data_IF_014014797048
#
_entry.id   IF_014014797048
#
_cell.length_a   1.000
_cell.length_b   1.000
_cell.length_c   1.000
_cell.angle_alpha   90.00
_cell.angle_beta   90.00
_cell.angle_gamma   90.00
#
_symmetry.space_group_name_H-M   'P 1'
#
loop_
_entity.id
_entity.type
_entity.pdbx_description
1 polymer ?
#
# COMPACT_ATOMS: atom_id res chain seq x y z
N UNK A 1 -34.80 -31.26 -12.38
CA UNK A 1 -34.54 -31.77 -13.86
C UNK A 1 -34.27 -29.88 -14.59
N UNK A 2 -33.17 -29.82 -14.65
CA UNK A 2 -32.39 -28.98 -16.35
C UNK A 2 -32.84 -27.69 -15.95
N UNK A 3 -31.80 -26.57 -16.06
CA UNK A 3 -30.61 -26.70 -16.52
C UNK A 3 -29.27 -26.56 -15.33
N UNK A 4 -28.37 -27.70 -15.57
CA UNK A 4 -27.06 -27.13 -15.53
C UNK A 4 -26.71 -27.02 -17.15
N UNK A 5 -26.20 -26.04 -16.97
CA UNK A 5 -25.51 -25.19 -18.09
C UNK A 5 -24.21 -25.39 -17.86
N UNK A 6 -23.46 -26.52 -18.65
CA UNK A 6 -21.86 -26.59 -18.79
C UNK A 6 -21.11 -24.88 -18.36
N UNK A 7 -20.90 -25.07 -17.21
CA UNK A 7 -19.63 -24.32 -16.18
C UNK A 7 -18.31 -24.46 -16.62
N UNK A 8 -18.00 -25.38 -16.91
CA UNK A 8 -16.51 -25.97 -17.38
C UNK A 8 -15.68 -25.69 -18.55
N UNK A 9 -16.49 -24.61 -19.15
CA UNK A 9 -15.08 -24.04 -20.67
C UNK A 9 -15.38 -22.79 -20.85
N UNK A 10 -15.38 -21.71 -19.85
CA UNK A 10 -15.25 -20.34 -19.56
C UNK A 10 -13.79 -20.20 -19.73
N UNK A 11 -13.28 -19.96 -20.72
CA UNK A 11 -11.52 -19.97 -20.49
C UNK A 11 -11.24 -18.44 -20.81
N UNK A 12 -12.47 -17.49 -19.77
CA UNK A 12 -11.97 -16.52 -19.54
C UNK A 12 -11.93 -16.33 -17.76
N UNK A 13 -12.62 -17.31 -17.05
CA UNK A 13 -12.57 -17.41 -15.77
C UNK A 13 -10.72 -17.20 -14.97
N UNK A 14 -10.90 -15.99 -14.61
CA UNK A 14 -10.02 -15.77 -13.49
C UNK A 14 -9.68 -17.27 -12.56
N UNK A 15 -7.97 -17.50 -12.21
CA UNK A 15 -8.00 -18.65 -11.38
C UNK A 15 -6.64 -18.60 -11.01
N UNK A 16 -6.35 -17.78 -9.82
CA UNK A 16 -5.25 -18.06 -9.52
C UNK A 16 -4.44 -18.99 -8.49
N UNK A 17 -3.49 -19.28 -8.64
CA UNK A 17 -2.95 -20.85 -7.64
C UNK A 17 -2.15 -19.97 -6.93
N UNK A 18 -2.32 -20.68 -5.45
CA UNK A 18 -1.93 -19.99 -4.74
C UNK A 18 -1.75 -21.03 -3.11
N UNK A 19 -0.33 -22.03 -3.44
CA UNK A 19 -0.04 -22.67 -2.66
C UNK A 19 -0.45 -22.82 -0.94
N UNK A 20 -0.31 -21.38 -0.90
CA UNK A 20 -0.52 -20.93 0.46
C UNK A 20 -2.09 -20.75 1.60
N UNK A 21 -2.92 -20.55 -0.04
CA UNK A 21 -4.52 -20.29 0.37
C UNK A 21 -5.21 -21.10 0.85
N UNK A 22 -4.78 -22.12 1.98
CA UNK A 22 -5.84 -23.33 2.62
C UNK A 22 -7.05 -23.00 2.52
N UNK A 23 -7.70 -22.16 2.52
CA UNK A 23 -9.06 -22.20 2.69
C UNK A 23 -9.59 -20.96 1.15
N UNK A 24 -8.74 -21.19 0.09
CA UNK A 24 -9.67 -20.30 -0.72
C UNK A 24 -10.02 -19.23 -0.82
N UNK A 25 -9.97 -18.27 0.43
CA UNK A 25 -10.94 -17.08 0.60
C UNK A 25 -9.94 -15.71 0.00
N UNK A 26 -8.66 -16.16 -0.29
CA UNK A 26 -7.63 -14.89 -0.89
C UNK A 26 -7.49 -14.83 -1.90
N UNK A 27 -7.80 -16.29 -2.50
CA UNK A 27 -8.44 -16.15 -4.04
C UNK A 27 -9.55 -15.92 -4.44
N UNK A 28 -10.70 -16.59 -3.78
CA UNK A 28 -11.85 -15.97 -4.48
C UNK A 28 -12.08 -14.80 -4.38
N UNK A 29 -11.74 -13.74 -2.95
CA UNK A 29 -11.50 -12.64 -3.03
C UNK A 29 -10.94 -11.41 -4.47
N UNK A 30 -9.56 -11.82 -4.45
CA UNK A 30 -8.83 -11.20 -5.76
C UNK A 30 -9.77 -12.00 -7.10
N UNK A 31 -10.11 -13.10 -7.24
CA UNK A 31 -10.73 -13.70 -8.57
C UNK A 31 -11.78 -12.75 -8.85
N UNK A 32 -12.67 -12.32 -7.88
CA UNK A 32 -13.97 -11.10 -7.94
C UNK A 32 -13.63 -10.02 -8.05
N UNK A 33 -12.64 -9.48 -7.30
CA UNK A 33 -11.86 -8.06 -7.23
C UNK A 33 -11.74 -7.82 -8.87
N UNK A 34 -10.82 -8.33 -9.06
CA UNK A 34 -10.35 -8.12 -10.68
C UNK A 34 -11.12 -8.47 -11.46
N UNK A 35 -12.14 -9.52 -11.48
CA UNK A 35 -13.47 -9.54 -12.40
C UNK A 35 -13.46 -8.32 -12.78
N UNK A 36 -13.92 -7.70 -11.23
CA UNK A 36 -14.86 -6.76 -11.36
C UNK A 36 -14.44 -5.46 -12.02
N UNK A 37 -13.06 -5.43 -11.56
CA UNK A 37 -11.74 -4.25 -11.73
C UNK A 37 -11.70 -4.30 -13.93
N UNK A 38 -11.55 -5.48 -14.10
CA UNK A 38 -11.53 -5.90 -15.46
C UNK A 38 -12.75 -5.38 -16.39
N UNK A 39 -13.62 -5.10 -15.63
CA UNK A 39 -15.22 -4.76 -16.08
C UNK A 39 -15.78 -3.55 -15.93
N UNK A 40 -14.48 -2.54 -15.29
CA UNK A 40 -14.79 -1.05 -14.54
C UNK A 40 -14.08 -0.11 -16.07
N UNK A 41 -14.74 0.58 -16.07
CA UNK A 41 -14.81 1.53 -17.58
C UNK A 41 -14.08 2.61 -17.36
N UNK A 42 -13.96 2.61 -15.93
CA UNK A 42 -12.93 3.90 -15.31
C UNK A 42 -11.32 2.84 -14.90
N UNK A 43 -11.19 1.87 -15.56
CA UNK A 43 -9.92 1.39 -15.26
C UNK A 43 -9.03 1.30 -15.92
N UNK A 44 -7.54 2.17 -16.03
CA UNK A 44 -6.76 1.88 -16.74
C UNK A 44 -5.54 1.27 -16.71
N UNK A 45 -4.67 0.63 -17.07
CA UNK A 45 -3.71 0.67 -16.64
C UNK A 45 -2.41 0.84 -18.03
N UNK A 46 -1.13 1.16 -18.12
CA UNK A 46 -0.32 1.16 -19.10
C UNK A 46 0.58 -0.22 -19.29
N UNK A 47 0.15 -1.12 -20.36
CA UNK A 47 0.99 -2.13 -21.15
C UNK A 47 2.12 -1.77 -21.31
N UNK A 48 3.46 -2.48 -21.26
CA UNK A 48 4.63 -2.56 -21.39
C UNK A 48 5.06 -3.60 -22.55
N UNK A 49 4.76 -3.36 -23.80
CA UNK A 49 5.27 -4.13 -24.52
C UNK A 49 6.16 -5.22 -24.30
N UNK A 50 6.45 -6.64 -24.62
CA UNK A 50 7.90 -7.04 -25.00
C UNK A 50 8.82 -7.72 -25.75
N UNK A 51 8.37 -6.47 -26.79
CA UNK A 51 9.29 -6.45 -28.24
C UNK A 51 10.08 -4.89 -27.80
N UNK A 52 10.08 -4.06 -26.51
CA UNK A 52 10.45 -3.09 -26.48
C UNK A 52 9.77 -1.71 -27.06
N UNK A 53 8.58 -1.73 -27.65
CA UNK A 53 7.86 -1.25 -28.44
C UNK A 53 7.34 -0.19 -27.37
N UNK A 54 6.86 0.69 -28.09
CA UNK A 54 6.20 2.38 -27.12
C UNK A 54 5.38 2.05 -26.08
N UNK A 55 4.86 2.47 -24.76
CA UNK A 55 4.01 1.69 -24.24
C UNK A 55 2.36 2.41 -24.05
N UNK A 56 1.62 1.59 -23.71
CA UNK A 56 0.19 1.94 -23.91
C UNK A 56 -0.57 2.27 -23.01
N UNK A 57 -1.16 3.23 -22.50
CA UNK A 57 -2.73 3.33 -21.82
C UNK A 57 -3.74 2.27 -22.70
N UNK A 58 -4.15 1.49 -21.57
CA UNK A 58 -5.30 0.88 -22.65
C UNK A 58 -6.35 0.35 -21.23
N UNK A 59 -7.67 0.11 -21.73
CA UNK A 59 -8.92 0.15 -21.14
C UNK A 59 -9.65 -0.78 -20.88
N UNK A 60 -9.04 -1.95 -20.16
CA UNK A 60 -9.09 -3.72 -20.19
C UNK A 60 -10.71 -4.13 -20.62
N UNK A 61 -11.88 -3.28 -19.69
CA UNK A 61 -13.23 -2.95 -20.20
C UNK A 61 -13.46 -2.66 -22.00
N UNK A 62 -12.55 -2.39 -22.70
CA UNK A 62 -12.95 -2.18 -23.89
C UNK A 62 -12.29 -2.27 -25.10
N UNK A 63 -11.42 -3.46 -24.62
CA UNK A 63 -10.12 -4.13 -25.07
C UNK A 63 -10.06 -5.72 -24.32
N UNK A 64 -10.66 -6.67 -25.59
CA UNK A 64 -10.67 -7.67 -25.72
C UNK A 64 -9.55 -8.02 -26.08
N UNK A 65 -8.71 -7.68 -26.30
CA UNK A 65 -7.33 -8.69 -26.51
C UNK A 65 -6.18 -8.61 -25.04
N UNK A 66 -6.43 -7.35 -24.83
CA UNK A 66 -5.51 -7.05 -22.97
C UNK A 66 -6.28 -7.64 -22.14
N UNK A 67 -7.72 -7.51 -22.13
CA UNK A 67 -8.91 -8.43 -21.23
C UNK A 67 -8.39 -9.83 -21.26
N UNK A 68 -8.30 -10.72 -22.13
CA UNK A 68 -8.05 -11.90 -22.01
C UNK A 68 -6.69 -12.12 -22.13
N UNK A 69 -5.88 -11.19 -22.56
CA UNK A 69 -4.33 -11.45 -21.83
C UNK A 69 -4.02 -11.53 -20.82
N UNK A 70 -4.52 -10.23 -19.77
CA UNK A 70 -4.33 -10.17 -18.27
C UNK A 70 -4.89 -11.64 -17.32
N UNK A 71 -5.74 -12.66 -17.53
CA UNK A 71 -6.96 -13.38 -17.21
C UNK A 71 -5.91 -14.29 -17.52
N UNK A 72 -5.20 -14.61 -18.70
CA UNK A 72 -4.42 -15.74 -19.08
C UNK A 72 -3.32 -15.70 -18.16
N UNK A 73 -2.64 -14.64 -18.29
CA UNK A 73 -1.44 -14.29 -17.45
C UNK A 73 -1.47 -14.43 -16.02
N UNK A 74 -2.72 -14.37 -15.26
CA UNK A 74 -2.88 -14.54 -13.98
C UNK A 74 -2.95 -15.98 -13.72
N UNK A 75 -3.80 -16.64 -14.51
CA UNK A 75 -3.93 -18.38 -14.30
C UNK A 75 -2.82 -19.09 -14.88
N UNK A 76 -1.44 -18.07 -15.38
CA UNK A 76 -0.28 -19.16 -15.95
C UNK A 76 0.88 -18.21 -14.90
N UNK A 77 0.71 -17.82 -13.86
CA UNK A 77 0.95 -17.33 -12.48
C UNK A 77 1.64 -18.19 -11.61
N UNK A 78 2.70 -18.77 -11.33
CA UNK A 78 3.05 -19.47 -10.33
C UNK A 78 3.64 -18.82 -9.47
N UNK A 79 3.69 -17.93 -9.29
CA UNK A 79 4.00 -17.04 -7.93
C UNK A 79 4.09 -15.93 -8.30
N UNK A 80 4.32 -14.91 -7.13
CA UNK A 80 4.24 -13.44 -7.04
C UNK A 80 5.63 -12.68 -6.49
N UNK A 81 5.63 -11.79 -7.02
CA UNK A 81 5.60 -10.93 -8.14
C UNK A 81 5.45 -11.56 -9.32
N UNK A 82 4.16 -11.11 -10.30
CA UNK A 82 4.38 -11.43 -11.76
C UNK A 82 4.17 -10.27 -13.04
N UNK A 83 3.06 -9.65 -13.23
CA UNK A 83 3.17 -9.24 -14.85
C UNK A 83 1.84 -8.10 -14.41
N UNK A 84 1.10 -7.81 -13.20
CA UNK A 84 0.43 -7.11 -12.87
C UNK A 84 0.63 -5.90 -11.75
N UNK A 85 1.26 -5.08 -12.02
CA UNK A 85 2.19 -3.83 -10.51
C UNK A 85 0.94 -2.84 -11.05
N UNK A 86 1.10 -2.24 -9.22
CA UNK A 86 0.83 -0.43 -9.18
C UNK A 86 2.22 -0.18 -8.80
N UNK A 87 1.77 0.95 -9.32
CA UNK A 87 3.43 2.30 -8.89
C UNK A 87 2.94 3.07 -7.66
N UNK A 88 3.13 3.10 -6.40
CA UNK A 88 3.06 4.39 -5.82
C UNK A 88 4.53 5.34 -5.75
N UNK A 89 3.83 6.30 -5.45
CA UNK A 89 5.15 7.47 -5.75
C UNK A 89 5.06 8.67 -4.83
N UNK A 90 5.74 9.53 -4.81
CA UNK A 90 5.49 11.12 -4.00
C UNK A 90 5.31 11.76 -5.11
N UNK A 91 4.39 12.54 -4.71
CA UNK A 91 3.61 13.83 -6.25
C UNK A 91 5.12 14.63 -5.73
N UNK A 92 5.64 15.39 -6.89
CA UNK A 92 5.98 16.19 -6.58
C UNK A 92 5.89 17.54 -6.84
N UNK A 93 4.98 18.01 -6.19
CA UNK A 93 4.09 18.97 -6.80
C UNK A 93 3.61 20.04 -5.51
N UNK A 94 4.01 21.29 -5.74
CA UNK A 94 3.45 22.77 -5.29
C UNK A 94 3.25 23.01 -6.56
N UNK A 95 1.68 23.86 -6.06
CA UNK A 95 1.29 24.62 -7.21
C UNK A 95 1.84 25.42 -8.13
N UNK A 96 2.94 26.44 -7.70
CA UNK A 96 4.03 26.64 -8.17
C UNK A 96 5.25 25.78 -9.14
N UNK A 97 5.45 24.78 -8.67
CA UNK A 97 6.67 23.78 -9.66
C UNK A 97 5.65 22.17 -9.66
N UNK A 98 4.94 22.31 -11.35
CA UNK A 98 4.69 21.06 -11.52
C UNK A 98 5.23 20.07 -11.84
N UNK A 99 6.49 20.43 -12.63
CA UNK A 99 7.39 19.60 -12.71
C UNK A 99 7.08 18.59 -14.30
N UNK A 100 6.13 19.51 -14.80
CA UNK A 100 5.92 19.08 -16.38
C UNK A 100 6.73 18.17 -17.05
N UNK A 101 6.66 16.60 -17.60
CA UNK A 101 7.19 15.47 -18.29
C UNK A 101 6.76 16.10 -19.63
N UNK A 102 7.19 17.23 -20.74
CA UNK A 102 6.76 16.97 -21.92
C UNK A 102 7.11 16.09 -22.73
N UNK A 103 7.94 15.41 -22.36
CA UNK A 103 8.40 14.81 -23.45
C UNK A 103 7.71 12.73 -23.25
N UNK A 104 7.06 12.72 -22.26
CA UNK A 104 6.56 11.63 -21.95
C UNK A 104 5.64 10.59 -23.27
N UNK A 105 5.49 11.61 -24.07
CA UNK A 105 4.91 11.13 -25.39
C UNK A 105 5.45 10.81 -26.15
N UNK A 106 6.93 10.63 -26.19
CA UNK A 106 7.90 9.65 -26.47
C UNK A 106 7.54 8.36 -26.38
N UNK A 107 7.56 7.85 -25.05
CA UNK A 107 7.10 6.96 -24.26
C UNK A 107 6.03 6.10 -24.25
N UNK A 108 4.83 7.10 -24.08
CA UNK A 108 3.70 6.46 -24.08
C UNK A 108 2.75 7.04 -24.79
N UNK A 109 1.94 5.95 -25.47
CA UNK A 109 0.76 6.34 -26.08
C UNK A 109 -0.50 6.49 -25.52
N UNK A 110 -1.40 6.90 -25.11
CA UNK A 110 -2.73 7.03 -24.66
C UNK A 110 -4.00 6.31 -25.42
N UNK A 111 -4.68 6.01 -24.81
CA UNK A 111 -5.96 5.11 -24.70
C UNK A 111 -6.06 4.95 -26.51
N UNK A 112 -6.34 6.20 -26.88
CA UNK A 112 -6.58 6.32 -28.88
C UNK A 112 -5.60 5.73 -29.48
N UNK A 113 -4.08 5.81 -28.83
CA UNK A 113 -2.65 5.41 -30.14
C UNK A 113 -2.36 6.64 -30.02
N UNK A 114 -2.42 7.83 -29.43
CA UNK A 114 -1.64 9.03 -29.66
C UNK A 114 -0.73 9.01 -28.72
N UNK A 115 0.22 10.03 -29.03
CA UNK A 115 0.91 10.15 -27.94
C UNK A 115 0.92 11.03 -26.91
N UNK A 116 0.78 10.47 -25.28
CA UNK A 116 0.57 10.79 -23.92
C UNK A 116 0.92 12.25 -24.20
N UNK A 117 -0.51 13.06 -23.40
CA UNK A 117 0.33 14.18 -22.39
C UNK A 117 1.14 14.74 -21.61
N UNK A 118 1.90 15.21 -21.72
CA UNK A 118 2.26 16.05 -20.50
C UNK A 118 1.61 16.00 -19.42
N UNK A 119 2.77 15.02 -18.51
CA UNK A 119 2.11 14.64 -17.13
C UNK A 119 3.06 15.55 -15.87
N UNK A 120 2.45 15.53 -14.93
CA UNK A 120 3.96 15.92 -13.65
C UNK A 120 4.28 14.65 -12.97
N UNK A 121 5.91 14.86 -13.06
CA UNK A 121 6.51 13.98 -13.02
C UNK A 121 8.27 14.75 -12.32
N UNK A 122 9.03 14.26 -11.34
CA UNK A 122 10.00 15.67 -10.65
C UNK A 122 11.16 14.68 -12.18
N UNK A 123 11.97 15.56 -11.85
CA UNK A 123 12.87 14.94 -12.80
C UNK A 123 13.78 13.74 -13.00
N UNK A 124 14.29 13.88 -11.73
CA UNK A 124 14.94 13.00 -11.30
C UNK A 124 14.44 11.35 -11.05
N UNK A 125 12.78 11.31 -10.98
CA UNK A 125 12.45 10.11 -10.92
C UNK A 125 12.08 9.36 -12.72
N UNK A 126 12.25 10.16 -13.26
CA UNK A 126 11.47 9.41 -14.87
C UNK A 126 12.35 8.74 -15.60
N UNK A 127 14.09 8.59 -15.43
CA UNK A 127 14.62 7.80 -16.14
C UNK A 127 14.71 6.33 -15.04
N UNK A 128 14.73 6.55 -13.18
CA UNK A 128 14.37 5.23 -12.66
C UNK A 128 13.19 4.74 -12.89
N UNK A 129 11.74 5.46 -12.92
CA UNK A 129 10.29 4.76 -13.95
C UNK A 129 10.80 3.93 -14.95
N UNK A 130 11.28 4.93 -16.43
CA UNK A 130 11.39 4.10 -17.36
C UNK A 130 12.17 2.83 -17.61
N UNK A 131 13.48 3.07 -16.70
CA UNK A 131 14.51 2.08 -16.77
C UNK A 131 13.82 0.52 -15.91
N UNK A 132 12.87 0.68 -14.98
CA UNK A 132 12.01 -0.04 -14.00
C UNK A 132 11.03 -0.73 -15.28
N UNK A 133 10.26 0.34 -15.77
CA UNK A 133 9.30 -0.10 -16.77
C UNK A 133 9.89 -1.36 -18.05
N UNK A 134 10.88 -0.90 -18.40
CA UNK A 134 11.70 -1.27 -19.66
C UNK A 134 12.16 -3.08 -18.88
N UNK A 135 12.29 -2.83 -17.89
CA UNK A 135 13.42 -4.26 -17.38
C UNK A 135 12.29 -5.13 -16.73
N UNK A 136 10.94 -5.26 -17.13
CA UNK A 136 9.68 -5.92 -16.62
C UNK A 136 8.92 -5.60 -18.02
N UNK A 137 9.59 -6.12 -19.02
CA UNK A 137 8.59 -6.20 -20.39
C UNK A 137 7.79 -7.03 -20.34
N UNK A 138 5.92 -7.26 -21.35
CA UNK A 138 4.82 -7.81 -21.33
C UNK A 138 4.21 -8.02 -19.34
N UNK A 139 3.93 -6.61 -19.60
CA UNK A 139 3.68 -6.44 -17.80
C UNK A 139 2.38 -5.19 -18.06
N UNK A 140 1.32 -5.18 -17.14
CA UNK A 140 0.64 -3.90 -16.98
C UNK A 140 0.83 -3.05 -15.41
N UNK A 141 0.76 -1.95 -15.67
CA UNK A 141 1.00 -1.01 -14.69
C UNK A 141 -0.41 -0.01 -14.16
N UNK A 142 -0.41 -0.18 -12.86
CA UNK A 142 -1.14 1.04 -12.81
C UNK A 142 -0.45 1.78 -12.25
N UNK A 143 -0.73 3.45 -12.93
CA UNK A 143 0.04 4.35 -12.31
C UNK A 143 -0.65 5.69 -12.53
N UNK A 144 -0.70 6.22 -11.19
CA UNK A 144 -2.01 7.38 -10.90
C UNK A 144 -1.29 8.58 -11.68
N UNK A 145 -0.62 9.29 -12.35
CA UNK A 145 -0.18 10.17 -13.55
C UNK A 145 -0.46 9.75 -14.70
N UNK A 146 -0.30 8.76 -15.07
CA UNK A 146 -1.00 8.05 -16.23
C UNK A 146 -2.50 7.50 -16.24
N UNK A 147 -2.61 6.86 -15.28
CA UNK A 147 -4.09 5.71 -15.66
C UNK A 147 -4.99 6.72 -14.51
N UNK A 148 -5.07 7.36 -13.73
CA UNK A 148 -6.24 8.37 -13.13
C UNK A 148 -6.43 9.63 -14.21
N UNK A 149 -7.88 9.74 -14.03
CA UNK A 149 -8.20 11.14 -14.70
C UNK A 149 -9.49 11.84 -13.89
N UNK A 150 -9.36 13.04 -14.34
CA UNK A 150 -10.25 13.91 -13.67
C UNK A 150 -11.64 13.19 -12.74
N UNK A 151 -11.93 12.37 -14.10
CA UNK A 151 -13.93 11.20 -13.88
C UNK A 151 -13.23 10.00 -13.15
N UNK A 152 -12.02 9.70 -12.85
CA UNK A 152 -11.77 8.66 -12.07
C UNK A 152 -12.16 8.04 -10.54
N UNK A 153 -13.18 7.63 -10.50
CA UNK A 153 -13.84 7.78 -9.29
C UNK A 153 -12.91 7.05 -8.02
N UNK A 154 -12.66 7.63 -6.77
CA UNK A 154 -11.80 7.45 -5.95
C UNK A 154 -12.11 6.50 -5.19
N UNK A 155 -13.56 5.55 -5.52
CA UNK A 155 -13.64 4.50 -4.08
C UNK A 155 -12.81 2.84 -5.26
N UNK A 156 -12.58 3.79 -6.60
CA UNK A 156 -11.75 2.22 -7.59
C UNK A 156 -10.42 2.13 -7.08
N UNK A 157 -9.81 2.80 -6.35
CA UNK A 157 -8.28 2.64 -5.88
C UNK A 157 -7.98 1.88 -5.03
N UNK A 158 -9.20 1.83 -3.76
CA UNK A 158 -9.16 0.29 -3.37
C UNK A 158 -9.14 -0.94 -3.90
N UNK A 159 -9.55 -1.14 -4.89
CA UNK A 159 -10.18 -2.51 -5.44
C UNK A 159 -8.33 -2.77 -6.60
N UNK A 160 -8.01 -1.27 -6.92
CA UNK A 160 -6.64 -1.30 -7.98
C UNK A 160 -5.57 -2.00 -6.68
N UNK A 161 -5.42 -1.50 -5.43
CA UNK A 161 -4.12 -1.86 -5.09
C UNK A 161 -4.63 -3.22 -4.74
N UNK A 162 -6.22 -3.84 -4.07
CA UNK A 162 -6.30 -4.75 -3.78
C UNK A 162 -6.11 -6.22 -4.51
N UNK A 163 -6.19 -6.03 -5.95
CA UNK A 163 -5.96 -6.91 -7.05
C UNK A 163 -4.70 -6.57 -7.72
N UNK A 164 -3.98 -6.09 -7.23
CA UNK A 164 -2.33 -6.22 -7.92
C UNK A 164 -1.13 -7.08 -7.58
N UNK A 165 -0.50 -7.27 -8.31
CA UNK A 165 0.23 -8.71 -7.47
C UNK A 165 1.50 -8.27 -7.06
N UNK A 166 1.55 -6.85 -7.44
CA UNK A 166 2.94 -6.34 -6.63
C UNK A 166 2.64 -4.50 -6.64
N UNK A 167 2.82 -3.78 -5.35
CA UNK A 167 2.82 -2.96 -5.35
C UNK A 167 3.98 -2.29 -5.47
N UNK A 168 4.86 -1.37 -6.25
CA UNK A 168 6.10 -1.17 -6.50
C UNK A 168 6.12 0.29 -5.44
N UNK A 169 6.51 0.90 -4.44
CA UNK A 169 6.89 1.82 -3.71
C UNK A 169 8.23 2.53 -4.36
N UNK A 170 8.01 3.61 -5.28
CA UNK A 170 9.42 4.58 -5.33
C UNK A 170 9.30 5.70 -4.26
N UNK A 171 9.79 5.47 -3.44
CA UNK A 171 10.17 5.88 -2.22
C UNK A 171 11.31 7.29 -2.50
N UNK A 172 11.25 8.55 -1.63
CA UNK A 172 11.82 10.05 -1.74
C UNK A 172 13.56 9.64 -0.61
N UNK A 173 14.07 8.61 -0.55
CA UNK A 173 14.89 8.22 0.52
C UNK A 173 16.39 8.30 -1.03
N UNK A 174 17.57 8.42 0.24
CA UNK A 174 18.79 8.32 -0.78
C UNK A 174 18.66 7.05 -1.06
N UNK A 175 19.53 6.67 -2.32
CA UNK A 175 19.78 5.43 -3.42
C UNK A 175 20.27 3.83 -2.53
N UNK A 176 20.94 4.66 -1.67
CA UNK A 176 22.44 3.87 -0.67
C UNK A 176 21.62 3.46 0.62
N UNK A 177 20.49 3.69 0.68
CA UNK A 177 19.18 3.68 2.10
C UNK A 177 19.15 2.49 2.41
N UNK A 178 18.53 1.66 1.70
CA UNK A 178 18.38 0.09 1.29
C UNK A 178 19.16 -0.27 1.65
N UNK A 179 20.28 -0.46 0.12
CA UNK A 179 21.11 -1.12 0.11
C UNK A 179 21.47 -1.47 1.84
N UNK A 180 22.60 -0.17 2.58
CA UNK A 180 22.52 -0.48 3.61
C UNK A 180 21.63 -1.61 4.54
N UNK A 181 20.79 -1.01 4.68
CA UNK A 181 19.50 -1.30 5.45
C UNK A 181 20.08 -3.42 4.86
N UNK A 182 20.36 -3.73 3.71
CA UNK A 182 20.18 -5.18 3.21
C UNK A 182 21.63 -5.91 3.66
N UNK A 183 22.85 -5.00 3.61
CA UNK A 183 23.90 -5.08 4.43
C UNK A 183 23.74 -5.67 5.98
N UNK A 184 22.72 -5.02 6.47
CA UNK A 184 22.27 -5.14 8.34
C UNK A 184 21.35 -5.87 8.26
N UNK A 185 20.94 -7.17 7.89
CA UNK A 185 20.25 -8.24 7.83
C UNK A 185 20.43 -9.54 8.98
N UNK A 186 21.53 -9.06 8.91
CA UNK A 186 22.14 -10.31 10.15
C UNK A 186 21.97 -9.73 11.62
N UNK A 187 21.81 -8.44 11.92
CA UNK A 187 21.67 -8.17 12.78
C UNK A 187 20.65 -8.66 13.89
N UNK A 188 19.68 -9.31 13.54
CA UNK A 188 18.19 -9.80 14.08
C UNK A 188 19.33 -11.45 14.70
N UNK A 189 19.75 -12.06 14.01
CA UNK A 189 20.65 -12.78 14.21
C UNK A 189 21.35 -12.71 15.29
N UNK A 190 22.28 -11.90 15.55
CA UNK A 190 22.97 -11.41 15.96
C UNK A 190 22.73 -11.27 17.81
N UNK A 191 21.62 -10.70 17.37
CA UNK A 191 20.47 -9.97 18.42
C UNK A 191 20.34 -11.20 19.06
N UNK A 192 19.59 -12.36 18.89
CA UNK A 192 18.90 -13.36 19.26
C UNK A 192 20.52 -14.55 20.22
N UNK A 193 21.36 -14.42 19.60
CA UNK A 193 22.63 -15.25 20.15
C UNK A 193 23.05 -14.44 21.28
N UNK A 194 22.92 -12.64 21.60
CA UNK A 194 23.46 -12.28 22.55
C UNK A 194 22.55 -12.39 23.77
N UNK A 195 21.24 -13.04 23.22
CA UNK A 195 20.49 -12.70 24.95
C UNK A 195 20.73 -13.89 25.38
N UNK A 196 21.85 -14.64 25.81
CA UNK A 196 22.15 -15.69 26.27
C UNK A 196 23.73 -15.28 27.05
N UNK A 197 24.11 -14.13 26.49
CA UNK A 197 25.60 -13.93 27.09
C UNK A 197 25.17 -12.59 28.18
N UNK A 198 26.59 -11.86 28.84
CA UNK A 198 26.70 -10.87 29.78
C UNK A 198 27.04 -9.77 28.55
N UNK A 199 25.73 -8.72 29.33
CA UNK A 199 26.43 -7.38 28.59
C UNK A 199 28.02 -7.09 28.63
N UNK A 200 28.84 -7.62 29.30
CA UNK A 200 30.42 -7.52 29.40
C UNK A 200 30.78 -8.24 28.43
N UNK A 201 30.33 -9.15 27.70
CA UNK A 201 30.95 -10.00 26.37
C UNK A 201 31.16 -9.27 25.59
N UNK A 202 31.94 -8.82 24.71
CA UNK A 202 32.50 -8.05 23.76
C UNK A 202 31.51 -8.22 22.79
N UNK A 203 31.05 -9.37 22.24
CA UNK A 203 29.75 -9.83 21.01
C UNK A 203 28.73 -8.90 21.30
N UNK A 204 28.07 -8.66 22.41
CA UNK A 204 27.41 -8.06 23.33
C UNK A 204 27.53 -6.62 23.16
N UNK A 205 28.91 -5.99 23.74
CA UNK A 205 29.26 -4.72 23.51
C UNK A 205 29.30 -4.77 21.81
N UNK A 206 29.85 -5.12 21.11
CA UNK A 206 29.69 -4.15 19.63
C UNK A 206 28.50 -4.51 18.80
N UNK A 207 27.48 -5.29 19.50
CA UNK A 207 25.87 -5.24 18.83
C UNK A 207 25.14 -3.85 19.10
N UNK A 208 25.30 -3.89 20.95
CA UNK A 208 24.60 -2.62 20.98
C UNK A 208 25.61 -1.16 20.82
N UNK A 209 26.62 -1.15 21.31
CA UNK A 209 27.49 0.02 21.02
C UNK A 209 27.73 0.51 19.35
N UNK A 210 27.82 -0.17 18.22
CA UNK A 210 28.15 -0.50 17.09
C UNK A 210 27.18 -0.71 16.43
N UNK A 211 26.58 -1.59 16.17
CA UNK A 211 25.68 -2.15 15.39
C UNK A 211 24.13 -1.58 15.12
N UNK A 212 23.45 -1.97 16.51
CA UNK A 212 22.09 -1.09 16.82
C UNK A 212 21.93 0.28 16.64
N UNK A 213 22.94 1.30 16.76
CA UNK A 213 22.94 2.60 16.17
C UNK A 213 22.91 2.72 14.69
N UNK A 214 24.20 1.74 13.86
CA UNK A 214 24.08 2.06 12.80
C UNK A 214 22.76 1.97 11.76
N UNK A 215 21.88 0.07 12.44
CA UNK A 215 20.97 0.29 11.81
C UNK A 215 19.72 0.94 12.18
N UNK A 216 19.69 2.07 13.73
CA UNK A 216 18.58 2.92 14.22
C UNK A 216 19.28 4.15 12.78
N UNK A 217 20.15 4.15 12.78
CA UNK A 217 20.16 5.71 11.77
C UNK A 217 20.03 5.32 10.40
N UNK A 218 19.69 4.24 9.73
CA UNK A 218 19.69 3.92 8.48
C UNK A 218 17.84 3.82 8.53
N UNK A 219 17.11 3.21 9.52
CA UNK A 219 15.98 2.77 9.47
C UNK A 219 15.35 4.56 9.53
N UNK A 220 15.94 5.48 10.85
CA UNK A 220 15.15 6.42 10.80
C UNK A 220 15.52 7.49 9.28
N UNK A 221 16.33 7.50 8.66
CA UNK A 221 16.41 7.91 7.07
C UNK A 221 15.24 7.46 6.47
N UNK A 222 14.87 6.59 6.80
CA UNK A 222 13.96 6.04 5.79
C UNK A 222 12.74 6.26 6.07
N UNK A 223 12.89 6.27 7.56
CA UNK A 223 10.98 6.53 8.21
C UNK A 223 10.89 8.08 7.41
N UNK A 224 11.89 8.87 7.64
CA UNK A 224 12.05 10.60 7.47
C UNK A 224 11.37 10.36 5.59
N UNK A 225 10.95 9.85 5.00
CA UNK A 225 10.56 9.58 3.38
C UNK A 225 9.33 10.20 3.55
N UNK A 226 8.93 11.14 2.69
CA UNK A 226 7.66 11.94 2.38
C UNK A 226 6.74 10.97 2.03
N UNK A 227 6.81 10.05 1.47
CA UNK A 227 6.05 8.90 1.62
C UNK A 227 5.08 8.20 2.27
N UNK A 228 5.76 7.97 3.54
CA UNK A 228 5.23 7.70 4.94
C UNK A 228 4.19 8.66 5.36
N UNK A 229 3.99 9.78 4.72
CA UNK A 229 3.40 10.99 5.26
C UNK A 229 2.02 11.44 4.40
N UNK A 230 1.98 10.62 3.55
CA UNK A 230 0.56 10.62 2.83
C UNK A 230 -0.12 9.73 3.09
N UNK A 231 -1.71 10.31 3.20
CA UNK A 231 -2.67 9.53 3.23
C UNK A 231 -2.94 7.86 2.48
N UNK A 232 -3.04 8.66 1.07
CA UNK A 232 -3.11 7.36 0.62
C UNK A 232 -2.18 5.87 0.73
N UNK A 233 -0.66 6.16 1.24
CA UNK A 233 0.11 5.23 1.36
C UNK A 233 -0.38 4.23 2.51
N UNK A 234 -1.42 4.42 3.07
CA UNK A 234 -2.24 3.31 3.97
C UNK A 234 -2.70 2.26 3.09
N UNK A 235 -3.65 2.56 1.78
CA UNK A 235 -3.73 1.84 1.18
C UNK A 235 -2.86 1.05 -0.05
N UNK A 236 -2.32 2.01 -0.67
CA UNK A 236 -0.60 1.22 -1.05
C UNK A 236 0.15 -0.17 -0.47
N UNK A 237 0.08 0.72 1.29
CA UNK A 237 1.03 -0.65 1.97
C UNK A 237 0.13 -1.70 2.54
N UNK A 238 -1.27 -1.47 2.92
CA UNK A 238 -1.92 -2.64 3.18
C UNK A 238 -3.03 -3.31 2.42
N UNK A 239 -3.20 -2.78 1.26
CA UNK A 239 -4.28 -3.70 0.40
C UNK A 239 -3.37 -4.71 -1.32
N UNK A 240 -2.51 -3.83 -1.24
CA UNK A 240 -1.59 -4.92 -2.19
C UNK A 240 -1.54 -6.46 -1.79
N UNK A 241 -2.43 -7.30 -3.15
CA UNK A 241 -2.74 -8.62 -3.15
C UNK A 241 -1.40 -9.35 -2.74
N UNK A 242 -0.44 -8.87 -3.63
CA UNK A 242 1.45 -9.21 -3.28
C UNK A 242 1.55 -8.41 -2.76
N UNK A 243 3.53 -8.61 -2.60
CA UNK A 243 4.44 -7.77 -1.66
C UNK A 243 4.24 -6.39 -2.08
N UNK A 244 4.74 -5.64 -1.04
CA UNK A 244 5.04 -4.29 -1.31
C UNK A 244 6.48 -3.82 -1.50
N UNK A 245 6.80 -3.95 -2.22
CA UNK A 245 8.32 -3.37 -2.46
C UNK A 245 8.91 -1.83 -2.40
N UNK A 246 9.62 -1.85 -1.54
CA UNK A 246 10.16 -0.15 -1.50
C UNK A 246 11.39 -0.31 -2.97
N UNK A 247 11.75 1.12 -3.34
CA UNK A 247 12.88 1.10 -3.75
C UNK A 247 12.90 2.53 -3.84
N UNK A 248 14.55 3.35 -3.77
CA UNK A 248 14.52 5.07 -4.15
C UNK A 248 13.80 5.14 -5.32
N UNK A 249 13.46 6.66 -5.44
CA UNK A 249 12.86 7.41 -6.47
C UNK A 249 13.84 7.45 -7.56
N UNK A 250 15.31 7.52 -7.03
CA UNK A 250 16.38 7.72 -7.47
C UNK A 250 17.70 6.82 -7.79
N UNK A 251 18.26 6.41 -8.44
CA UNK A 251 19.16 5.63 -8.91
C UNK A 251 19.10 4.51 -9.87
N UNK A 252 19.77 3.43 -9.63
CA UNK A 252 19.36 1.82 -10.41
C UNK A 252 18.20 1.38 -9.94
N UNK A 253 17.35 0.57 -10.16
CA UNK A 253 16.14 -0.48 -9.40
C UNK A 253 17.27 -1.79 -9.26
N UNK A 254 18.11 -2.17 -10.33
CA UNK A 254 19.47 -2.85 -9.95
C UNK A 254 20.44 -2.81 -9.23
N UNK A 255 21.45 -3.90 -8.27
CA UNK A 255 20.96 -5.04 -8.50
C UNK A 255 19.31 -5.34 -7.85
N UNK A 256 19.10 -6.42 -7.34
CA UNK A 256 17.88 -6.53 -6.15
C UNK A 256 18.25 -6.00 -5.06
N UNK A 257 19.54 -5.99 -4.26
CA UNK A 257 20.12 -5.54 -3.00
C UNK A 257 19.31 -4.12 -3.12
N UNK A 258 18.93 -2.91 -4.16
CA UNK A 258 18.78 -1.82 -4.31
C UNK A 258 17.01 -1.90 -3.20
N UNK A 259 16.28 -2.57 -3.34
CA UNK A 259 15.13 -3.11 -3.13
C UNK A 259 14.67 -3.96 -1.46
N UNK A 260 13.98 -3.46 -1.22
CA UNK A 260 13.33 -4.50 0.40
C UNK A 260 12.13 -4.09 0.16
N UNK A 261 11.06 -5.54 0.83
CA UNK A 261 10.01 -5.60 1.10
C UNK A 261 9.38 -5.11 2.00
N UNK A 262 8.02 -4.59 2.29
CA UNK A 262 7.80 -4.66 3.52
C UNK A 262 7.79 -5.69 4.64
N UNK A 263 7.59 -6.67 4.24
CA UNK A 263 7.66 -8.03 4.69
C UNK A 263 8.56 -8.60 5.55
N UNK A 264 10.02 -8.17 3.92
CA UNK A 264 11.04 -8.56 4.86
C UNK A 264 11.64 -7.11 5.95
N UNK A 265 11.25 -5.92 5.72
CA UNK A 265 11.65 -4.61 6.47
C UNK A 265 10.55 -5.39 7.67
N UNK A 266 9.82 -5.35 8.23
CA UNK A 266 9.73 -6.19 9.06
C UNK A 266 10.06 -7.60 9.30
N UNK A 267 9.76 -8.36 9.40
CA UNK A 267 10.60 -9.37 9.87
C UNK A 267 12.25 -9.48 10.55
N UNK A 268 12.97 -8.66 9.69
CA UNK A 268 14.38 -8.57 10.03
C UNK A 268 14.38 -7.52 10.67
N UNK A 269 13.84 -6.59 10.63
CA UNK A 269 13.87 -5.20 11.61
C UNK A 269 12.81 -4.67 13.11
N UNK A 270 12.25 -5.76 12.87
CA UNK A 270 11.09 -5.37 14.39
C UNK A 270 11.29 -6.05 15.21
N UNK A 271 12.03 -6.90 15.76
CA UNK A 271 12.79 -7.26 17.20
C UNK A 271 13.77 -6.01 17.88
N UNK A 272 14.33 -6.13 16.26
CA UNK A 272 15.66 -5.09 16.76
C UNK A 272 15.53 -4.05 17.45
N UNK A 273 13.85 -3.38 16.40
CA UNK A 273 13.31 -2.14 16.92
C UNK A 273 12.73 -2.08 18.68
N UNK A 274 12.40 -3.29 18.45
CA UNK A 274 11.74 -3.26 20.07
C UNK A 274 12.63 -2.99 21.08
N UNK A 275 13.77 -3.83 20.75
CA UNK A 275 15.06 -3.25 21.54
C UNK A 275 15.45 -2.44 22.05
N UNK A 276 15.75 -1.57 20.88
CA UNK A 276 16.17 -0.32 20.87
C UNK A 276 15.19 0.89 21.74
N UNK A 277 13.79 0.41 21.69
CA UNK A 277 12.82 1.40 22.36
C UNK A 277 13.00 0.72 24.01
N UNK A 278 12.96 -0.35 24.17
CA UNK A 278 13.58 -0.97 25.66
C UNK A 278 14.89 -0.36 26.24
N UNK A 279 15.92 -0.50 25.32
CA UNK A 279 16.88 0.15 25.77
C UNK A 279 16.86 1.85 25.84
N UNK A 280 15.51 2.35 25.58
CA UNK A 280 16.09 3.96 25.08
C UNK A 280 16.88 4.79 24.20
N UNK A 281 17.09 4.08 23.22
CA UNK A 281 17.99 4.56 22.05
C UNK A 281 17.65 5.46 21.63
N UNK A 282 17.73 6.62 21.10
CA UNK A 282 17.00 7.80 21.02
C UNK A 282 16.31 7.90 19.65
N UNK A 283 14.97 7.90 19.19
CA UNK A 283 14.50 7.36 18.24
C UNK A 283 13.54 6.19 18.48
N UNK A 284 13.62 5.24 19.38
CA UNK A 284 13.46 3.65 19.12
C UNK A 284 12.03 3.57 19.51
N UNK A 285 11.52 4.44 20.08
CA UNK A 285 9.90 4.66 20.33
C UNK A 285 9.34 5.13 19.26
N UNK A 286 9.88 6.15 18.29
CA UNK A 286 9.19 6.41 17.26
C UNK A 286 9.37 5.52 16.25
N UNK A 287 10.32 4.86 15.69
CA UNK A 287 10.31 3.31 15.15
C UNK A 287 9.72 2.25 15.45
N UNK A 288 9.54 2.29 16.53
CA UNK A 288 8.98 1.09 17.36
C UNK A 288 7.08 1.05 16.62
N UNK A 289 7.14 3.03 16.57
CA UNK A 289 5.45 3.35 16.10
C UNK A 289 5.14 3.09 14.92
N UNK A 290 6.09 3.05 13.92
CA UNK A 290 6.28 3.13 12.74
C UNK A 290 6.31 1.39 12.41
N UNK A 291 6.78 0.93 12.44
CA UNK A 291 7.10 -0.32 12.80
C UNK A 291 5.03 -1.20 13.21
N UNK A 292 4.88 -0.62 13.94
CA UNK A 292 3.65 -1.38 14.19
C UNK A 292 2.57 -0.61 13.62
N UNK A 293 2.56 0.48 13.15
CA UNK A 293 1.92 1.03 11.87
C UNK A 293 1.59 0.08 10.86
N UNK A 294 2.97 -0.36 10.47
CA UNK A 294 2.98 -0.90 8.86
C UNK A 294 2.35 -2.35 9.13
N UNK A 295 2.30 -3.31 10.50
CA UNK A 295 2.01 -4.37 11.31
C UNK A 295 0.43 -4.38 10.72
N UNK A 296 0.07 -3.74 11.67
CA UNK A 296 -1.37 -3.62 12.33
C UNK A 296 -1.81 -3.21 10.93
N UNK A 297 -1.41 -2.76 10.02
CA UNK A 297 -2.13 -2.22 8.37
C UNK A 297 -2.13 -3.91 7.74
N UNK A 298 -1.34 -4.29 7.86
CA UNK A 298 -1.36 -6.00 7.02
C UNK A 298 -1.74 -6.87 7.77
N UNK A 299 -1.71 -7.01 8.93
CA UNK A 299 -2.44 -7.99 9.50
C UNK A 299 -3.58 -7.95 9.87
N UNK A 300 -4.12 -6.71 10.00
CA UNK A 300 -6.15 -6.30 9.41
C UNK A 300 -6.59 -7.00 8.81
N UNK A 301 -5.89 -7.12 7.59
CA UNK A 301 -6.58 -7.31 6.01
C UNK A 301 -6.38 -8.90 5.77
N UNK A 302 -5.19 -9.43 6.16
CA UNK A 302 -4.93 -10.33 6.48
C UNK A 302 -5.87 -11.68 6.81
N UNK A 303 -5.86 -10.81 7.95
CA UNK A 303 -6.96 -11.45 9.53
C UNK A 303 -8.74 -11.09 9.25
N UNK A 304 -8.59 -10.25 8.07
CA UNK A 304 -10.07 -9.18 8.29
C UNK A 304 -11.34 -10.26 8.49
N UNK A 305 -10.97 -11.56 7.57
CA UNK A 305 -12.05 -12.77 7.45
C UNK A 305 -12.60 -13.26 8.81
N UNK A 306 -11.93 -13.14 10.17
CA UNK A 306 -12.08 -13.21 11.45
C UNK A 306 -12.42 -12.45 12.34
N UNK A 307 -11.80 -11.28 11.36
CA UNK A 307 -12.73 -10.08 12.22
C UNK A 307 -12.45 -10.25 13.83
N UNK A 308 -11.27 -10.35 14.21
CA UNK A 308 -10.62 -10.40 15.38
C UNK A 308 -10.71 -8.45 15.95
N UNK A 309 -11.88 -8.48 17.10
CA UNK A 309 -11.90 -7.26 17.51
C UNK A 309 -10.82 -6.36 18.22
N UNK A 310 -9.71 -7.47 18.32
CA UNK A 310 -8.78 -6.72 18.52
C UNK A 310 -8.00 -6.11 17.66
N UNK A 311 -8.24 -6.68 16.47
CA UNK A 311 -6.97 -5.98 15.32
C UNK A 311 -8.04 -4.83 14.49
N UNK A 312 -8.99 -5.34 14.47
CA UNK A 312 -9.78 -4.10 13.85
C UNK A 312 -9.46 -2.49 14.69
N UNK A 313 -9.54 -2.80 16.45
CA UNK A 313 -9.56 -1.64 17.36
C UNK A 313 -8.07 -1.04 16.79
N UNK A 314 -7.10 -1.54 16.94
CA UNK A 314 -5.80 -1.76 16.50
C UNK A 314 -5.41 -0.82 15.65
N UNK A 315 -6.41 -1.28 14.28
CA UNK A 315 -6.41 -0.72 12.91
C UNK A 315 -6.51 1.03 13.31
N UNK A 316 -7.87 1.08 14.28
CA UNK A 316 -8.29 2.30 14.39
C UNK A 316 -7.55 3.00 14.95
N UNK A 317 -7.25 2.80 15.83
CA UNK A 317 -5.89 3.64 16.99
C UNK A 317 -4.59 3.91 16.14
N UNK A 318 -4.29 3.02 15.34
CA UNK A 318 -3.37 3.13 14.38
C UNK A 318 -3.65 4.76 13.39
N UNK A 319 -4.44 4.62 13.16
CA UNK A 319 -5.08 5.73 12.20
C UNK A 319 -5.50 6.88 12.97
N UNK A 320 -6.01 6.79 13.98
CA UNK A 320 -6.00 7.85 15.10
C UNK A 320 -4.69 8.55 15.45
N UNK A 321 -3.47 7.83 15.51
CA UNK A 321 -2.52 8.24 16.06
C UNK A 321 -1.36 8.92 15.03
N UNK A 322 -1.65 8.44 13.62
CA UNK A 322 -1.35 8.97 12.52
C UNK A 322 -0.88 9.93 12.12
N UNK A 323 0.26 10.66 11.73
CA UNK A 323 0.61 12.05 11.31
C UNK A 323 0.64 12.90 9.89
N UNK A 324 -0.03 11.74 9.15
CA UNK A 324 0.09 11.50 7.50
C UNK A 324 -1.04 12.75 7.45
N UNK A 325 -0.90 13.64 6.42
CA UNK A 325 -1.23 14.71 5.58
C UNK A 325 -2.10 14.57 3.99
N UNK A 326 -2.87 15.58 3.91
CA UNK A 326 -2.94 15.15 2.49
C UNK A 326 -3.52 17.15 1.79
N UNK A 327 -3.47 17.27 0.40
CA UNK A 327 -3.81 18.62 0.32
C UNK A 327 -5.20 18.68 0.04
N UNK A 328 -5.95 17.75 -0.31
CA UNK A 328 -7.27 17.32 -0.14
C UNK A 328 -8.06 17.14 0.81
N UNK A 329 -8.47 17.60 1.96
CA UNK A 329 -9.32 17.26 3.04
C UNK A 329 -9.96 15.67 2.85
N UNK A 330 -10.78 15.64 2.14
CA UNK A 330 -11.35 14.50 1.47
C UNK A 330 -11.17 12.94 1.43
N UNK A 331 -9.82 13.53 0.79
CA UNK A 331 -8.47 12.11 1.38
C UNK A 331 -8.49 11.95 2.57
N UNK A 332 -8.85 12.28 3.52
CA UNK A 332 -8.57 11.43 4.57
C UNK A 332 -9.81 10.43 4.60
N UNK A 333 -10.62 10.36 3.92
CA UNK A 333 -11.76 9.94 4.08
C UNK A 333 -11.18 8.81 2.92
N UNK A 334 -11.23 9.16 1.75
CA UNK A 334 -10.96 8.39 0.27
C UNK A 334 -9.29 7.35 0.48
N UNK A 335 -8.68 7.87 0.82
CA UNK A 335 -7.28 7.50 1.06
C UNK A 335 -7.25 5.84 2.17
N UNK A 336 -8.67 5.78 2.48
CA UNK A 336 -8.88 4.71 3.75
C UNK A 336 -9.77 3.84 3.29
N UNK A 337 -10.52 4.11 2.76
CA UNK A 337 -11.80 3.17 1.98
C UNK A 337 -11.71 2.19 1.64
N UNK A 338 -10.52 1.59 1.03
CA UNK A 338 -10.08 0.57 0.56
C UNK A 338 -10.19 -0.53 1.94
N UNK A 339 -9.48 -0.33 2.94
CA UNK A 339 -9.35 -1.24 4.09
C UNK A 339 -10.64 -1.70 4.36
N UNK A 340 -11.64 -0.73 4.37
CA UNK A 340 -13.16 -1.16 5.09
C UNK A 340 -13.49 -1.34 3.96
N UNK A 341 -13.41 -1.72 3.28
CA UNK A 341 -14.30 -2.27 1.97
C UNK A 341 -15.50 -1.20 1.65
N UNK A 342 -15.46 0.14 1.84
CA UNK A 342 -16.29 0.84 1.97
C UNK A 342 -16.41 1.57 0.45
N UNK A 343 -17.65 1.59 -0.24
CA UNK A 343 -17.60 2.28 -1.19
C UNK A 343 -18.47 3.87 -1.22
N UNK A 344 -17.92 5.15 -1.50
CA UNK A 344 -18.00 6.75 -1.40
C UNK A 344 -17.73 7.12 -2.68
N UNK A 345 -18.92 7.53 -3.51
CA UNK A 345 -18.76 8.29 -4.79
C UNK A 345 -18.13 9.85 -4.52
N UNK A 346 -17.01 10.01 -5.65
CA UNK A 346 -16.20 11.37 -5.41
C UNK A 346 -17.29 12.73 -5.47
N UNK A 347 -17.02 13.13 -4.28
CA UNK A 347 -17.97 14.38 -3.58
C UNK A 347 -17.20 15.66 -3.60
N UNK A 348 -17.74 17.00 -3.61
CA UNK A 348 -16.98 18.33 -3.37
C UNK A 348 -17.14 18.79 -2.69
N UNK A 349 -17.86 18.53 -1.51
CA UNK A 349 -18.15 18.93 -0.25
C UNK A 349 -17.36 17.61 1.33
N UNK A 350 -16.41 17.83 1.10
CA UNK A 350 -15.66 17.42 2.35
C UNK A 350 -16.70 16.84 3.93
N UNK A 351 -17.57 18.04 3.96
CA UNK A 351 -18.17 17.30 5.26
C UNK A 351 -19.43 16.71 4.92
N UNK A 352 -20.11 16.53 3.95
CA UNK A 352 -20.67 15.58 3.14
C UNK A 352 -20.03 14.25 2.88
N UNK A 353 -18.72 13.77 2.52
CA UNK A 353 -18.02 12.94 2.18
C UNK A 353 -17.31 12.58 4.16
N UNK A 354 -17.53 13.04 4.99
CA UNK A 354 -17.19 12.54 6.12
C UNK A 354 -18.27 11.94 6.76
N UNK A 355 -19.27 12.71 6.67
CA UNK A 355 -21.16 12.15 7.36
C UNK A 355 -21.54 10.84 6.52
N UNK A 356 -20.93 11.18 5.23
CA UNK A 356 -21.71 9.53 4.39
C UNK A 356 -20.33 8.43 5.24
N UNK A 357 -19.23 8.96 5.29
CA UNK A 357 -18.16 7.82 5.79
C UNK A 357 -19.00 7.34 7.38
N UNK A 358 -19.22 7.86 7.91
CA UNK A 358 -19.66 7.83 9.21
C UNK A 358 -20.72 6.89 9.17
N UNK A 359 -21.85 7.09 8.44
CA UNK A 359 -23.09 6.20 8.12
C UNK A 359 -22.56 4.80 7.84
N UNK A 360 -21.54 5.06 6.54
CA UNK A 360 -21.34 3.29 6.15
C UNK A 360 -20.42 2.82 7.11
N UNK A 361 -19.71 3.51 7.81
CA UNK A 361 -18.93 2.75 9.00
C UNK A 361 -19.49 2.13 10.10
N UNK A 362 -20.52 2.87 10.38
CA UNK A 362 -21.93 2.50 11.25
C UNK A 362 -22.26 1.51 11.07
N UNK A 363 -22.83 1.22 9.87
CA UNK A 363 -23.39 -0.14 9.25
C UNK A 363 -22.20 -1.57 9.15
N UNK A 364 -20.27 -0.81 8.78
CA UNK A 364 -19.23 -1.78 8.79
C UNK A 364 -19.68 -2.44 10.34
N UNK A 365 -19.54 -1.75 10.94
CA UNK A 365 -19.01 -2.00 12.51
C UNK A 365 -20.38 -2.86 13.29
N UNK A 366 -21.56 -3.03 12.72
CA UNK A 366 -22.58 -4.24 12.91
C UNK A 366 -21.83 -5.02 14.00
N UNK A 367 -20.80 -6.01 13.24
CA UNK A 367 -20.64 -7.17 14.22
C UNK A 367 -19.32 -7.04 15.04
N UNK A 368 -19.13 -5.61 15.34
CA UNK A 368 -18.02 -5.20 15.84
C UNK A 368 -19.08 -4.46 17.52
N UNK A 369 -19.94 -3.94 17.36
CA UNK A 369 -20.48 -3.42 18.26
C UNK A 369 -20.99 -4.58 19.49
N UNK A 370 -20.96 -3.74 20.77
CA UNK A 370 -21.00 -4.37 22.37
C UNK A 370 -19.86 -5.79 22.06
N UNK A 371 -18.58 -5.95 21.63
CA UNK A 371 -17.54 -6.86 21.91
C UNK A 371 -16.42 -6.01 22.44
N UNK A 372 -15.94 -7.00 23.21
CA UNK A 372 -15.08 -6.73 24.34
C UNK A 372 -13.47 -6.77 23.51
N UNK A 373 -12.34 -5.91 23.85
CA UNK A 373 -11.52 -5.69 22.99
C UNK A 373 -10.10 -5.54 23.97
N UNK A 374 -10.38 -7.25 24.51
CA UNK A 374 -9.28 -7.47 25.89
C UNK A 374 -9.42 -6.84 26.79
N UNK A 375 -8.36 -6.12 27.36
CA UNK A 375 -8.40 -4.83 28.49
C UNK A 375 -8.92 -3.45 27.82
N UNK A 376 -8.89 -3.06 26.72
CA UNK A 376 -9.24 -1.48 26.39
C UNK A 376 -10.81 -1.33 26.11
N UNK A 377 -12.04 -2.73 26.74
CA UNK A 377 -13.58 -2.19 26.77
C UNK A 377 -13.38 -2.52 26.01
N UNK A 378 -15.23 -2.30 25.83
CA UNK A 378 -16.18 -2.63 24.78
C UNK A 378 -16.55 -1.36 24.25
N UNK A 379 -16.66 -2.06 22.50
CA UNK A 379 -16.88 -1.06 21.67
C UNK A 379 -18.54 -0.90 21.17
N UNK A 380 -18.61 0.48 21.76
CA UNK A 380 -19.94 0.71 22.02
C UNK A 380 -20.65 1.59 20.23
N UNK A 381 -20.02 2.22 19.53
CA UNK A 381 -20.20 2.29 18.03
C UNK A 381 -19.30 3.64 18.33
N UNK A 382 -19.63 4.68 16.98
CA UNK A 382 -19.19 5.90 16.47
C UNK A 382 -18.96 6.95 18.12
N UNK A 383 -17.90 7.41 18.38
CA UNK A 383 -18.09 8.50 18.99
C UNK A 383 -18.56 9.78 18.66
N UNK A 384 -18.96 10.68 19.76
CA UNK A 384 -19.88 11.69 19.55
C UNK A 384 -18.52 13.21 19.38
N UNK A 385 -17.32 12.85 19.35
CA UNK A 385 -16.37 13.61 18.69
C UNK A 385 -16.27 13.97 17.48
N UNK A 386 -16.17 12.25 16.97
CA UNK A 386 -16.18 11.71 15.51
C UNK A 386 -17.08 12.54 14.68
N UNK A 387 -18.43 12.51 15.42
CA UNK A 387 -19.47 13.44 14.28
C UNK A 387 -19.32 14.79 14.27
N UNK A 388 -18.52 15.59 15.18
CA UNK A 388 -17.88 17.09 15.24
C UNK A 388 -17.23 17.22 14.40
N UNK A 389 -16.55 16.30 13.93
CA UNK A 389 -15.19 16.15 13.16
C UNK A 389 -15.32 17.38 11.71
N UNK A 390 -14.73 18.40 11.75
CA UNK A 390 -14.10 19.32 9.90
C UNK A 390 -12.95 19.08 9.67
N UNK A 391 -13.13 18.57 8.28
CA UNK A 391 -11.74 17.95 7.57
C UNK A 391 -11.30 18.60 6.99
N UNK A 392 -11.79 20.32 6.89
CA UNK A 392 -11.18 21.37 6.23
C UNK A 392 -10.43 22.10 7.10
N UNK A 393 -10.27 21.41 8.90
CA UNK A 393 -9.71 22.39 9.57
C UNK A 393 -8.76 21.23 10.40
N UNK A 394 -8.45 20.00 9.83
CA UNK A 394 -7.74 18.75 10.20
C UNK A 394 -6.34 18.85 9.82
N UNK A 395 -5.15 19.07 10.71
CA UNK A 395 -3.89 19.18 10.15
C UNK A 395 -3.26 18.19 9.61
N UNK A 396 -4.11 16.41 10.31
CA UNK A 396 -2.93 15.39 10.09
C UNK A 396 -4.56 14.29 10.29
N UNK A 397 -4.06 13.06 10.02
CA UNK A 397 -5.32 11.52 10.16
C UNK A 397 -5.67 11.93 11.52
N UNK A 398 -4.27 12.17 12.48
CA UNK A 398 -5.08 12.15 14.30
C UNK A 398 -6.32 13.01 14.34
N UNK A 399 -6.00 14.35 14.16
CA UNK A 399 -7.29 15.41 13.55
C UNK A 399 -8.93 14.64 14.11
N UNK A 400 -8.38 13.60 12.86
CA UNK A 400 -9.88 13.30 12.30
C UNK A 400 -9.99 11.52 12.65
N UNK A 401 -9.48 10.90 13.05
CA UNK A 401 -9.50 9.60 13.45
C UNK A 401 -9.32 8.84 14.63
N UNK A 402 -8.55 10.41 15.76
CA UNK A 402 -8.43 10.28 17.16
C UNK A 402 -10.14 10.16 17.84
N UNK A 403 -10.26 8.95 18.70
CA UNK A 403 -11.59 8.20 19.34
C UNK A 403 -12.26 8.31 18.47
N UNK A 404 -11.80 7.30 17.17
CA UNK A 404 -13.42 7.44 16.44
C UNK A 404 -14.02 6.55 16.91
N UNK A 405 -13.97 5.65 18.07
CA UNK A 405 -14.30 4.61 18.33
C UNK A 405 -14.98 4.93 20.12
N UNK A 406 -16.49 4.68 20.60
CA UNK A 406 -16.94 4.89 21.55
C UNK A 406 -16.89 3.51 22.66
N UNK A 407 -15.66 3.59 23.28
CA UNK A 407 -15.46 2.73 24.47
C UNK A 407 -15.96 2.39 25.59
N UNK A 408 -16.69 1.43 26.50
CA UNK A 408 -17.18 1.77 27.53
C UNK A 408 -16.16 0.77 28.35
N UNK A 409 -15.67 0.82 29.57
CA UNK A 409 -14.57 -0.17 30.47
C UNK A 409 -15.64 -0.85 31.25
#
# INVERSE_FOLDING_TARGET
MTCNTDDDNDAFKINIDLDDDRDYRRKRFFEKGLSALLADEHFLVLYVPENGGKMQIIRPAGDPYHHKRIIKRINEAKGVPSFYYALSHVWGLTETNRYLWNEIGEYVDDEGGKPAAPVSMRPEKRDTLLSMLKDHPDSYWWIDVLCARTDTPLDIMGDIYACCLECVAMIDCDPSVIPQLNTMTGVREHYFESVYLSRDDPFVKQLYDEKLPQVMDVLSKLMQCSWWTRVWTWQEMALPFGEVRLMAETGTHRPLSNTITLHDLCDKFQHVVVVMDNEKYQAGSELRRWFQEIRFANEYLERSKDRVEVDFFYLIRTLGNSTRRCMDPADYVYGVLGIFQIKIPRMSDPSAVWQLFLSKFDDYMVKMKNKQVGLEGTITGISERARQVNLLKAKDMRDVYANLLEMVR
#
